data_IF_621807972570
#
_entry.id   IF_621807972570
#
_cell.length_a   1.000
_cell.length_b   1.000
_cell.length_c   1.000
_cell.angle_alpha   90.00
_cell.angle_beta   90.00
_cell.angle_gamma   90.00
#
_symmetry.space_group_name_H-M   'P 1'
#
loop_
_entity.id
_entity.type
_entity.pdbx_description
1 polymer ?
#
# COMPACT_ATOMS: atom_id res chain seq x y z
N UNK A 1 -3.50 17.67 29.09
CA UNK A 1 -3.33 19.17 29.26
C UNK A 1 -2.46 19.38 29.76
N UNK A 2 -1.12 18.96 29.89
CA UNK A 2 0.10 18.67 31.02
C UNK A 2 1.03 19.69 30.15
N UNK A 3 1.55 19.61 29.32
CA UNK A 3 2.50 20.25 28.22
C UNK A 3 1.98 21.76 28.01
N UNK A 4 0.83 22.42 28.25
CA UNK A 4 0.40 23.55 27.50
C UNK A 4 0.76 24.08 28.35
N UNK A 5 0.93 24.29 29.99
CA UNK A 5 1.29 25.34 30.96
C UNK A 5 2.85 25.72 30.68
N UNK A 6 3.76 24.69 29.88
CA UNK A 6 4.90 25.20 29.65
C UNK A 6 5.17 25.86 28.57
N UNK A 7 4.54 26.22 27.51
CA UNK A 7 4.95 26.74 26.71
C UNK A 7 4.63 28.37 26.92
N UNK A 8 4.78 29.17 28.03
CA UNK A 8 5.01 30.64 28.43
C UNK A 8 6.02 31.64 27.41
N UNK A 9 5.63 32.57 26.73
CA UNK A 9 6.22 33.52 26.36
C UNK A 9 7.81 33.68 27.07
N UNK A 10 7.89 33.61 28.40
CA UNK A 10 9.22 33.75 28.77
C UNK A 10 9.84 32.24 29.14
N UNK A 11 9.32 31.50 28.94
CA UNK A 11 9.86 29.95 28.73
C UNK A 11 10.15 29.59 27.36
N UNK A 12 9.50 30.31 26.37
CA UNK A 12 9.78 30.28 24.64
C UNK A 12 11.32 31.09 24.72
N UNK A 13 11.06 32.22 25.17
CA UNK A 13 12.57 33.14 25.50
C UNK A 13 13.76 32.95 25.98
N UNK A 14 13.49 31.99 26.86
CA UNK A 14 14.83 31.94 27.48
C UNK A 14 14.62 29.94 27.29
N UNK A 15 14.33 29.41 26.01
CA UNK A 15 14.44 28.19 25.38
C UNK A 15 14.50 27.19 26.87
N UNK A 16 13.54 27.30 27.47
CA UNK A 16 12.99 26.14 28.72
C UNK A 16 12.10 25.08 27.81
N UNK A 17 10.98 26.04 26.90
CA UNK A 17 9.42 25.15 26.48
C UNK A 17 10.43 23.70 26.32
N UNK A 18 9.74 22.42 26.28
CA UNK A 18 10.16 21.38 25.90
C UNK A 18 10.46 20.87 23.99
N UNK A 19 11.43 20.43 24.17
CA UNK A 19 11.51 20.32 22.54
C UNK A 19 10.39 19.09 21.93
N UNK A 20 10.41 19.14 20.58
CA UNK A 20 9.43 17.87 20.74
C UNK A 20 10.18 16.44 20.96
N UNK A 21 9.08 15.33 21.30
CA UNK A 21 9.64 13.80 21.59
C UNK A 21 10.68 13.69 20.41
N UNK A 22 11.57 12.84 20.74
CA UNK A 22 12.16 12.51 19.60
C UNK A 22 11.44 11.39 18.69
N UNK A 23 11.97 11.52 17.25
CA UNK A 23 10.84 10.47 16.65
C UNK A 23 10.74 8.95 16.92
N UNK A 24 10.02 8.53 16.83
CA UNK A 24 9.86 6.96 16.97
C UNK A 24 10.20 6.12 15.96
N UNK A 25 11.49 5.52 16.44
CA UNK A 25 12.39 4.72 15.29
C UNK A 25 12.06 3.56 15.68
N UNK A 26 11.40 3.16 16.42
CA UNK A 26 10.07 1.50 17.33
C UNK A 26 9.26 1.72 16.37
N UNK A 27 8.65 0.80 15.07
CA UNK A 27 7.50 1.25 14.12
C UNK A 27 6.39 1.48 15.52
N UNK A 28 5.03 1.99 14.85
CA UNK A 28 3.71 2.71 15.28
C UNK A 28 2.53 1.82 14.66
N UNK A 29 1.57 1.78 15.32
CA UNK A 29 0.29 1.34 14.65
C UNK A 29 -0.17 2.78 13.89
N UNK A 30 -0.16 2.80 12.91
CA UNK A 30 -0.94 3.61 11.81
C UNK A 30 -1.94 3.10 11.14
N UNK A 31 -3.23 3.46 11.37
CA UNK A 31 -4.97 3.03 10.50
C UNK A 31 -5.07 1.52 10.58
N UNK A 32 -4.43 0.81 11.81
CA UNK A 32 -4.62 -0.34 11.97
C UNK A 32 -3.00 -1.45 10.91
N UNK A 33 -2.69 -0.56 10.59
CA UNK A 33 -1.41 -1.57 10.23
C UNK A 33 -0.01 -0.88 10.56
N UNK A 34 1.09 -1.92 11.07
CA UNK A 34 2.33 -0.76 11.75
C UNK A 34 2.83 -0.13 10.26
N UNK A 35 3.45 0.61 11.00
CA UNK A 35 4.21 0.87 10.43
C UNK A 35 5.87 2.12 10.68
N UNK A 36 6.98 1.62 9.88
CA UNK A 36 8.09 1.73 10.35
C UNK A 36 8.65 3.24 9.63
N UNK A 37 9.11 4.39 10.23
CA UNK A 37 9.75 5.70 9.41
C UNK A 37 10.96 5.48 8.61
N UNK A 38 11.82 4.17 7.74
CA UNK A 38 12.79 4.01 7.30
C UNK A 38 12.01 3.31 6.66
N UNK A 39 10.68 2.51 6.43
CA UNK A 39 9.95 1.50 5.60
C UNK A 39 9.55 2.51 4.32
N UNK A 40 10.02 2.20 3.42
CA UNK A 40 9.33 2.55 1.62
C UNK A 40 8.17 2.99 2.18
N UNK A 41 7.43 3.83 1.66
CA UNK A 41 5.69 4.09 1.61
C UNK A 41 4.84 2.66 0.98
N UNK A 42 5.58 1.94 -0.02
CA UNK A 42 5.32 0.41 -0.40
C UNK A 42 6.28 -0.28 0.01
N UNK A 43 5.78 -1.44 1.06
CA UNK A 43 6.56 -2.27 1.13
C UNK A 43 7.10 -3.36 -0.34
N UNK A 44 7.89 -3.81 -0.25
CA UNK A 44 8.16 -4.80 -1.02
C UNK A 44 6.77 -5.71 -1.38
N UNK A 45 6.90 -6.28 -2.81
CA UNK A 45 5.57 -7.20 -2.94
C UNK A 45 6.18 -8.71 -2.28
N UNK A 46 7.05 -8.97 -1.91
CA UNK A 46 7.92 -9.82 -1.75
C UNK A 46 7.69 -10.16 -0.11
N UNK A 47 7.95 -8.80 0.80
CA UNK A 47 7.27 -8.49 1.75
C UNK A 47 6.21 -8.43 2.60
N UNK A 48 5.08 -9.05 1.76
CA UNK A 48 4.11 -9.10 1.96
C UNK A 48 3.38 -10.65 1.55
N UNK A 49 4.71 -11.46 0.82
CA UNK A 49 4.43 -12.59 0.04
C UNK A 49 3.64 -12.83 -1.06
N UNK A 50 3.40 -11.59 -1.77
CA UNK A 50 2.83 -11.63 -2.96
C UNK A 50 4.02 -11.88 -4.37
N UNK A 51 3.90 -12.71 -4.81
CA UNK A 51 4.77 -13.01 -6.20
C UNK A 51 5.04 -12.09 -7.18
N UNK A 52 5.93 -11.73 -7.47
CA UNK A 52 6.06 -10.46 -8.09
C UNK A 52 5.41 -11.33 -9.71
N UNK A 53 5.00 -10.62 -10.46
CA UNK A 53 4.66 -10.62 -11.72
C UNK A 53 5.57 -10.47 -13.05
N UNK A 54 6.52 -9.70 -12.44
CA UNK A 54 7.01 -9.13 -14.00
C UNK A 54 8.55 -9.27 -13.58
N UNK A 55 9.35 -9.08 -14.45
CA UNK A 55 10.86 -9.39 -13.86
C UNK A 55 11.60 -8.15 -12.95
N UNK A 56 12.49 -8.48 -12.63
CA UNK A 56 13.47 -7.35 -11.48
C UNK A 56 13.68 -5.90 -12.10
N UNK A 57 14.55 -6.31 -13.78
CA UNK A 57 14.97 -5.18 -14.21
C UNK A 57 13.41 -4.90 -15.99
N UNK A 58 12.85 -3.94 -15.39
CA UNK A 58 11.83 -4.00 -16.42
C UNK A 58 11.43 -2.08 -16.75
N UNK A 59 11.06 -2.41 -17.98
CA UNK A 59 10.59 -0.67 -18.39
C UNK A 59 9.20 -0.23 -17.67
N UNK A 60 9.13 0.31 -16.73
CA UNK A 60 7.80 0.37 -16.24
C UNK A 60 6.41 0.59 -17.15
N UNK A 61 6.40 1.76 -18.25
CA UNK A 61 5.43 1.42 -18.92
C UNK A 61 4.82 0.30 -19.91
N UNK A 62 5.84 -0.06 -19.97
CA UNK A 62 5.42 -1.67 -20.74
C UNK A 62 4.92 -2.51 -20.24
N UNK A 63 5.43 -2.86 -18.49
CA UNK A 63 4.67 -3.62 -17.47
C UNK A 63 3.16 -3.03 -17.46
N UNK A 64 3.05 -1.78 -17.32
CA UNK A 64 2.17 -1.24 -16.73
C UNK A 64 0.76 -1.20 -18.50
N UNK A 65 0.68 -1.58 -18.83
CA UNK A 65 0.50 -1.74 -20.28
C UNK A 65 -0.03 -3.20 -19.95
N UNK A 66 0.86 -3.97 -19.79
CA UNK A 66 0.50 -5.54 -20.10
C UNK A 66 -0.49 -5.65 -18.90
N UNK A 67 -0.21 -5.60 -17.70
CA UNK A 67 -0.95 -5.54 -16.57
C UNK A 67 -2.51 -5.07 -16.67
N UNK A 68 -2.60 -3.79 -17.28
CA UNK A 68 -3.52 -3.33 -17.72
C UNK A 68 -4.24 -4.14 -18.72
N UNK A 69 -3.87 -4.62 -19.92
CA UNK A 69 -4.32 -5.54 -20.75
C UNK A 69 -4.79 -7.72 -20.16
N UNK A 70 -4.15 -7.31 -18.91
CA UNK A 70 -4.34 -9.03 -18.44
C UNK A 70 -5.96 -8.73 -17.66
N UNK A 71 -5.96 -6.92 -16.35
CA UNK A 71 -6.96 -7.13 -15.97
C UNK A 71 -8.16 -6.78 -16.93
N UNK A 72 -8.29 -5.93 -17.79
CA UNK A 72 -9.19 -6.24 -18.65
C UNK A 72 -10.09 -7.88 -19.54
N UNK A 73 -8.46 -8.46 -19.72
CA UNK A 73 -9.22 -10.27 -20.24
C UNK A 73 -9.58 -10.67 -18.65
N UNK A 74 -9.28 -10.37 -17.41
CA UNK A 74 -9.98 -11.20 -16.40
C UNK A 74 -11.26 -10.24 -16.38
N UNK A 75 -11.80 -8.82 -15.99
CA UNK A 75 -12.86 -8.90 -15.68
C UNK A 75 -13.93 -9.54 -17.03
N UNK A 76 -13.31 -9.38 -18.25
CA UNK A 76 -14.33 -9.80 -19.41
C UNK A 76 -14.63 -11.59 -19.13
N UNK A 77 -13.24 -12.13 -18.75
CA UNK A 77 -13.63 -13.75 -18.20
C UNK A 77 -15.07 -13.72 -17.11
N UNK A 78 -14.95 -12.94 -15.84
CA UNK A 78 -15.51 -12.69 -14.88
C UNK A 78 -16.77 -11.87 -15.65
N UNK A 79 -17.11 -11.55 -16.42
CA UNK A 79 -18.83 -11.68 -16.87
C UNK A 79 -19.13 -12.50 -17.58
N UNK A 80 -18.12 -13.33 -18.83
CA UNK A 80 -18.57 -14.92 -19.04
C UNK A 80 -18.87 -15.47 -18.04
N UNK A 81 -18.21 -16.06 -16.67
CA UNK A 81 -18.40 -16.18 -15.80
C UNK A 81 -19.78 -16.21 -15.21
N UNK A 82 -20.17 -14.78 -14.68
CA UNK A 82 -21.18 -14.37 -14.38
C UNK A 82 -22.79 -14.93 -15.06
N UNK A 83 -22.54 -15.04 -16.71
CA UNK A 83 -23.47 -14.87 -17.65
C UNK A 83 -23.68 -16.63 -17.36
N UNK A 84 -22.37 -17.57 -17.42
CA UNK A 84 -22.74 -18.75 -17.76
C UNK A 84 -22.70 -19.89 -16.54
N UNK A 85 -22.04 -19.72 -15.44
CA UNK A 85 -22.05 -20.20 -13.87
C UNK A 85 -21.72 -19.56 -13.03
N UNK A 86 -22.65 -18.64 -12.67
CA UNK A 86 -22.50 -17.43 -11.47
C UNK A 86 -22.44 -18.92 -10.29
N UNK A 87 -22.90 -19.58 -9.67
CA UNK A 87 -22.47 -20.48 -8.61
C UNK A 87 -21.50 -21.05 -8.15
N UNK A 88 -20.53 -20.77 -9.39
CA UNK A 88 -18.82 -21.47 -9.07
C UNK A 88 -17.71 -20.30 -8.15
N UNK A 89 -17.32 -21.38 -7.74
CA UNK A 89 -15.40 -20.61 -7.22
C UNK A 89 -15.17 -19.58 -7.88
N UNK A 90 -15.07 -19.96 -9.42
CA UNK A 90 -14.21 -19.13 -10.74
C UNK A 90 -14.48 -18.02 -10.22
N UNK A 91 -15.59 -17.35 -10.31
CA UNK A 91 -15.91 -15.75 -9.41
C UNK A 91 -15.09 -15.14 -8.79
N UNK A 92 -14.89 -16.25 -7.38
CA UNK A 92 -14.00 -15.83 -6.39
C UNK A 92 -12.05 -15.65 -6.66
N UNK A 93 -12.51 -16.71 -7.97
CA UNK A 93 -10.63 -17.09 -8.27
C UNK A 93 -10.35 -16.00 -9.29
N UNK A 94 -11.40 -15.20 -9.98
CA UNK A 94 -11.30 -13.89 -10.93
C UNK A 94 -11.06 -12.99 -9.78
N UNK A 95 -11.59 -12.61 -8.86
CA UNK A 95 -11.67 -11.19 -8.13
C UNK A 95 -10.53 -11.53 -7.10
N UNK A 96 -9.74 -12.43 -7.27
CA UNK A 96 -8.40 -12.60 -6.43
C UNK A 96 -7.36 -12.41 -7.26
N UNK A 97 -8.18 -12.66 -8.70
CA UNK A 97 -6.85 -12.45 -9.38
C UNK A 97 -6.67 -11.00 -9.64
N UNK A 98 -7.87 -10.23 -9.90
CA UNK A 98 -7.99 -9.22 -10.27
C UNK A 98 -7.25 -7.98 -8.95
N UNK A 99 -7.55 -8.63 -8.06
CA UNK A 99 -7.25 -7.69 -6.28
C UNK A 99 -5.42 -8.21 -6.76
N UNK A 100 -4.69 -9.08 -6.91
CA UNK A 100 -3.94 -9.04 -7.63
C UNK A 100 -3.08 -8.24 -8.18
N UNK A 101 -3.75 -8.28 -9.56
CA UNK A 101 -3.30 -7.05 -10.99
C UNK A 101 -3.39 -5.50 -10.22
N UNK A 102 -4.20 -5.44 -9.09
CA UNK A 102 -4.24 -3.71 -8.95
C UNK A 102 -2.82 -3.43 -7.83
N UNK A 103 -2.76 -4.84 -7.26
CA UNK A 103 -1.60 -4.74 -6.16
C UNK A 103 -0.44 -4.48 -7.08
N UNK A 104 -0.29 -5.18 -8.30
CA UNK A 104 1.06 -4.83 -8.97
C UNK A 104 0.67 -3.60 -9.59
N UNK A 105 -0.21 -3.13 -10.39
CA UNK A 105 -0.14 -1.68 -10.55
C UNK A 105 0.28 -0.60 -9.82
N UNK A 106 -0.24 -0.59 -8.41
CA UNK A 106 -0.17 0.57 -7.30
C UNK A 106 1.49 0.45 -7.06
N UNK A 107 1.88 -0.83 -6.99
CA UNK A 107 3.49 -1.15 -6.73
C UNK A 107 4.38 -0.57 -7.95
N UNK A 108 3.62 -0.37 -9.57
CA UNK A 108 4.61 -0.39 -10.35
C UNK A 108 4.60 1.25 -10.90
N UNK A 109 3.15 1.93 -10.13
CA UNK A 109 3.31 3.07 -10.43
C UNK A 109 3.79 4.66 -9.66
N UNK A 110 4.19 3.75 -8.12
CA UNK A 110 4.99 4.38 -7.39
C UNK A 110 5.96 3.78 -6.97
#
# INVERSE_FOLDING_TARGET
>A
MQYVSLYTDENVQRGRAPSPPRPLHEGYSMFGAPFHGDEPVIRPLESQGIRRLYPQNYEHKKELKKLNHSLLVNFLDMVDILIRCPDTSKRLEKKEDMSLLFIHMHHLIN
#
